data_IF_514629263455
#
_entry.id   IF_514629263455
#
_cell.length_a   1.000
_cell.length_b   1.000
_cell.length_c   1.000
_cell.angle_alpha   90.00
_cell.angle_beta   90.00
_cell.angle_gamma   90.00
#
_symmetry.space_group_name_H-M   'P 1'
#
loop_
_entity.id
_entity.type
_entity.pdbx_description
1 polymer ?
#
# COMPACT_ATOMS: atom_id res chain seq x y z
N UNK A 1 19.80 -2.62 13.70
CA UNK A 1 18.78 -3.71 13.03
C UNK A 1 17.24 -3.69 14.04
N UNK A 2 16.54 -2.85 13.27
CA UNK A 2 15.03 -3.46 14.41
C UNK A 2 14.58 -4.65 14.61
N UNK A 3 15.00 -5.85 14.62
CA UNK A 3 15.18 -7.06 14.91
C UNK A 3 14.56 -7.44 16.20
N UNK A 4 14.35 -6.77 17.04
CA UNK A 4 14.44 -6.58 18.15
C UNK A 4 12.58 -5.98 18.90
N UNK A 5 12.48 -5.53 17.60
CA UNK A 5 11.06 -4.51 18.08
C UNK A 5 9.67 -5.46 17.68
N UNK A 6 9.61 -6.16 16.82
CA UNK A 6 8.33 -6.93 16.18
C UNK A 6 7.55 -5.87 15.08
N UNK A 7 8.37 -4.70 14.12
CA UNK A 7 8.07 -4.12 13.46
C UNK A 7 8.99 -4.23 12.18
N UNK A 8 8.99 -4.17 11.16
CA UNK A 8 9.57 -3.41 9.84
C UNK A 8 10.13 -2.52 9.69
N UNK A 9 11.04 -2.12 8.69
CA UNK A 9 11.69 -0.69 8.71
C UNK A 9 10.56 0.37 8.27
N UNK A 10 9.28 -0.19 7.85
CA UNK A 10 8.64 0.84 7.69
C UNK A 10 7.06 1.14 9.21
N UNK A 11 7.44 0.25 10.15
CA UNK A 11 7.00 0.36 11.54
C UNK A 11 5.46 -0.78 10.84
N UNK A 12 5.44 -1.58 10.24
CA UNK A 12 4.22 -2.47 9.74
C UNK A 12 5.15 -3.90 10.93
N UNK A 13 3.74 -4.18 11.50
CA UNK A 13 4.16 -4.94 12.93
C UNK A 13 4.47 -6.32 12.17
N UNK A 14 5.23 -7.23 12.73
CA UNK A 14 6.32 -8.35 12.64
C UNK A 14 4.92 -9.77 13.12
N UNK A 15 4.55 -10.38 12.11
CA UNK A 15 3.75 -11.70 13.05
C UNK A 15 5.22 -12.32 13.43
N UNK A 16 5.29 -13.73 14.41
CA UNK A 16 6.48 -14.28 14.88
C UNK A 16 7.09 -15.06 13.98
N UNK A 17 8.58 -15.12 13.70
CA UNK A 17 8.77 -16.09 12.49
C UNK A 17 8.71 -15.14 11.16
N UNK A 18 8.65 -13.87 11.78
CA UNK A 18 8.77 -13.51 10.22
C UNK A 18 10.13 -12.20 10.30
N UNK A 19 10.46 -11.78 9.17
CA UNK A 19 11.89 -11.11 8.85
C UNK A 19 11.28 -9.71 8.23
N UNK A 20 10.19 -9.60 7.65
CA UNK A 20 9.67 -8.60 6.78
C UNK A 20 7.96 -8.68 6.89
N UNK A 21 7.42 -7.45 6.91
CA UNK A 21 5.69 -7.48 6.77
C UNK A 21 5.38 -7.87 5.50
N UNK A 22 4.08 -8.08 5.54
CA UNK A 22 3.33 -8.87 3.94
C UNK A 22 3.55 -7.55 3.21
N UNK A 23 3.65 -8.23 1.49
CA UNK A 23 4.05 -6.74 0.80
C UNK A 23 5.32 -5.68 0.65
N UNK A 24 6.33 -5.92 1.43
CA UNK A 24 7.34 -5.25 1.98
C UNK A 24 8.57 -6.46 1.73
N UNK A 25 9.76 -5.92 1.23
CA UNK A 25 11.29 -6.97 1.55
C UNK A 25 11.73 -6.61 3.00
N UNK A 26 12.77 -7.08 3.03
CA UNK A 26 13.57 -7.28 4.66
C UNK A 26 14.06 -5.50 4.67
N UNK A 27 14.08 -4.50 3.81
CA UNK A 27 14.67 -3.61 3.65
C UNK A 27 13.85 -2.19 3.85
N UNK A 28 12.24 -3.23 3.66
CA UNK A 28 10.72 -1.98 3.55
C UNK A 28 10.73 -1.59 2.27
N UNK A 29 11.16 -1.62 1.75
CA UNK A 29 10.85 -1.73 -0.36
C UNK A 29 9.51 -2.25 0.04
N UNK A 30 8.80 -2.13 -1.37
CA UNK A 30 7.63 -3.02 -1.72
C UNK A 30 8.06 -4.24 -2.42
N UNK A 31 7.15 -4.94 -1.79
CA UNK A 31 7.75 -6.44 -3.16
C UNK A 31 7.40 -6.09 -4.27
N UNK A 32 7.73 -7.00 -5.33
CA UNK A 32 7.43 -6.60 -6.69
C UNK A 32 6.54 -7.23 -7.17
N UNK A 33 5.32 -7.59 -6.59
CA UNK A 33 3.89 -7.68 -6.59
C UNK A 33 3.13 -6.34 -5.77
N UNK A 34 3.38 -5.95 -5.18
CA UNK A 34 3.04 -4.64 -4.86
C UNK A 34 3.69 -3.47 -5.56
N UNK A 35 4.91 -3.33 -6.04
CA UNK A 35 5.61 -2.63 -6.96
C UNK A 35 4.85 -2.55 -8.29
N UNK A 36 4.71 -3.86 -9.08
CA UNK A 36 3.50 -4.15 -9.84
C UNK A 36 2.45 -3.52 -9.96
N UNK A 37 1.58 -3.42 -8.71
CA UNK A 37 0.72 -2.44 -8.61
C UNK A 37 0.99 -1.08 -8.56
N UNK A 38 1.99 -0.45 -7.92
CA UNK A 38 2.19 1.16 -7.92
C UNK A 38 2.53 1.27 -9.41
N UNK A 39 3.27 0.71 -9.74
CA UNK A 39 3.79 1.18 -11.20
C UNK A 39 2.60 0.61 -12.31
N UNK A 40 1.73 -0.28 -12.40
CA UNK A 40 0.50 -0.02 -12.83
C UNK A 40 -0.34 1.58 -12.90
N UNK A 41 -0.64 1.81 -11.39
CA UNK A 41 -1.47 2.85 -11.18
C UNK A 41 -0.90 4.26 -11.47
N UNK A 42 0.14 4.25 -11.33
CA UNK A 42 1.34 5.16 -11.99
C UNK A 42 1.29 5.47 -13.71
N UNK A 43 1.17 4.11 -14.38
CA UNK A 43 1.17 4.12 -15.57
C UNK A 43 -0.14 4.72 -16.27
N UNK A 44 -1.14 4.30 -15.58
CA UNK A 44 -2.64 4.38 -16.01
C UNK A 44 -2.90 6.10 -15.64
N UNK A 45 -2.09 6.71 -14.43
CA UNK A 45 -2.49 7.91 -13.98
C UNK A 45 -3.35 8.09 -12.67
N UNK A 46 -3.70 6.78 -12.00
CA UNK A 46 -4.33 6.71 -10.62
C UNK A 46 -3.55 7.57 -9.98
N UNK A 47 -2.02 6.88 -9.71
CA UNK A 47 -1.09 7.88 -8.61
C UNK A 47 -0.32 8.77 -8.99
N UNK A 48 0.59 9.39 -8.81
CA UNK A 48 1.45 10.06 -8.97
C UNK A 48 2.97 9.24 -8.56
N UNK A 49 4.43 10.33 -9.02
CA UNK A 49 5.44 8.90 -8.64
C UNK A 49 6.10 8.99 -7.46
N UNK A 50 5.44 10.20 -6.26
CA UNK A 50 5.47 11.14 -4.83
C UNK A 50 4.62 9.72 -4.68
N UNK A 51 3.69 9.03 -4.95
CA UNK A 51 2.90 7.75 -3.67
C UNK A 51 1.70 8.44 -3.48
N UNK A 52 1.67 9.88 -4.08
CA UNK A 52 0.12 10.61 -3.85
C UNK A 52 -0.58 10.21 -4.92
N UNK A 53 -2.24 10.62 -4.42
CA UNK A 53 -2.90 10.21 -5.22
C UNK A 53 -3.17 11.37 -6.72
N UNK A 54 -3.99 11.30 -7.91
CA UNK A 54 -3.93 12.13 -8.93
C UNK A 54 -5.92 12.55 -8.89
N UNK A 55 -5.93 13.36 -9.44
CA UNK A 55 -7.63 13.22 -9.09
C UNK A 55 -8.61 12.48 -10.10
N UNK A 56 -7.98 11.57 -10.24
CA UNK A 56 -8.66 10.23 -10.91
C UNK A 56 -8.32 8.82 -10.06
N UNK A 57 -6.98 9.23 -9.02
CA UNK A 57 -7.63 8.00 -8.30
C UNK A 57 -7.99 8.63 -7.01
N UNK A 58 -7.99 10.13 -6.96
CA UNK A 58 -8.62 9.92 -5.66
C UNK A 58 -10.62 10.25 -5.69
N UNK A 59 -10.93 10.10 -7.00
CA UNK A 59 -12.30 9.75 -7.44
C UNK A 59 -12.27 8.27 -7.89
N UNK A 60 -11.71 7.43 -8.24
CA UNK A 60 -11.98 6.07 -7.67
C UNK A 60 -11.28 4.97 -6.31
N UNK A 61 -11.19 6.01 -5.23
CA UNK A 61 -11.08 6.07 -3.99
C UNK A 61 -12.31 5.99 -3.25
N UNK A 62 -13.18 7.62 -3.82
CA UNK A 62 -14.35 7.93 -3.51
C UNK A 62 -14.92 6.85 -3.57
N UNK A 63 -15.03 6.34 -5.16
CA UNK A 63 -16.32 5.47 -5.19
C UNK A 63 -16.62 4.15 -4.67
N UNK A 64 -15.30 3.61 -4.43
CA UNK A 64 -15.25 2.45 -3.44
C UNK A 64 -15.50 2.56 -2.65
N UNK A 65 -15.19 3.95 -1.13
CA UNK A 65 -15.85 4.07 -0.35
C UNK A 65 -17.38 4.23 -0.54
N UNK A 66 -17.72 5.11 -1.20
CA UNK A 66 -19.61 5.27 -1.52
C UNK A 66 -19.54 4.16 -1.63
N UNK A 67 -19.64 2.77 -2.43
CA UNK A 67 -20.03 1.64 -2.34
C UNK A 67 -19.43 0.72 -1.35
N UNK A 68 -18.95 0.65 -0.45
CA UNK A 68 -18.79 0.09 0.46
C UNK A 68 -19.31 0.29 2.16
N UNK A 69 -19.73 1.46 1.74
CA UNK A 69 -21.00 2.21 2.92
C UNK A 69 -22.96 0.88 2.66
N UNK A 70 -22.11 0.46 3.65
CA UNK A 70 -23.99 0.10 3.74
C UNK A 70 -25.10 0.93 3.98
N UNK A 71 -25.76 1.08 2.94
CA UNK A 71 -27.66 1.74 3.23
C UNK A 71 -27.78 3.71 3.08
N UNK A 72 -27.04 4.02 2.09
CA UNK A 72 -27.55 5.07 1.87
C UNK A 72 -28.72 4.65 0.61
N UNK A 73 -29.81 5.18 0.46
CA UNK A 73 -30.57 5.31 -0.62
C UNK A 73 -30.22 6.10 -2.01
#
# INVERSE_FOLDING_TARGET
MNRERGYDPNGAPLLPGQDHAAGSNPDGSPDAWVQGQIDWAIQNGYMNPDGTNTPKGQAAEDEVERDSQPGMP
#
